data_IF_570427570954
#
_entry.id   IF_570427570954
#
_cell.length_a   1.000
_cell.length_b   1.000
_cell.length_c   1.000
_cell.angle_alpha   90.00
_cell.angle_beta   90.00
_cell.angle_gamma   90.00
#
_symmetry.space_group_name_H-M   'P 1'
#
loop_
_entity.id
_entity.type
_entity.pdbx_description
1 polymer ?
#
# COMPACT_ATOMS: atom_id res chain seq x y z
N UNK A 1 -0.18 18.33 -5.44
CA UNK A 1 -0.05 16.87 -6.02
C UNK A 1 0.79 16.39 -5.70
N UNK A 2 0.96 14.73 -5.34
CA UNK A 2 2.16 14.20 -4.85
C UNK A 2 2.74 13.98 -6.27
N UNK A 3 4.23 13.47 -6.09
CA UNK A 3 5.40 12.96 -7.43
C UNK A 3 4.72 11.77 -8.09
N UNK A 4 3.59 11.20 -7.51
CA UNK A 4 3.27 10.52 -7.99
C UNK A 4 1.98 10.45 -9.23
N UNK A 5 2.92 9.71 -10.82
CA UNK A 5 2.07 9.91 -11.71
C UNK A 5 0.25 9.57 -12.13
N UNK A 6 -0.14 9.19 -10.61
CA UNK A 6 -1.79 9.12 -10.57
C UNK A 6 -2.70 10.32 -10.39
N UNK A 7 -1.65 11.55 -9.62
CA UNK A 7 -2.47 12.86 -9.49
C UNK A 7 -2.41 13.47 -10.84
N UNK A 8 -2.01 13.54 -11.46
CA UNK A 8 -1.86 14.25 -13.15
C UNK A 8 -2.77 12.93 -14.28
N UNK A 9 -3.78 14.31 -14.79
CA UNK A 9 -4.65 13.57 -16.28
C UNK A 9 -3.78 13.92 -17.60
N UNK A 10 -2.85 15.15 -17.34
CA UNK A 10 -2.00 15.56 -18.88
C UNK A 10 -0.88 16.41 -18.03
N UNK A 11 0.06 16.09 -18.66
CA UNK A 11 1.22 17.25 -18.73
C UNK A 11 1.90 17.39 -19.91
N UNK A 12 2.09 18.72 -20.42
CA UNK A 12 3.16 19.03 -21.65
C UNK A 12 3.61 20.82 -21.07
N UNK A 13 4.24 21.57 -22.05
CA UNK A 13 4.76 22.73 -21.74
C UNK A 13 3.67 23.72 -21.12
N UNK A 14 3.00 23.79 -21.93
CA UNK A 14 1.93 24.57 -22.27
C UNK A 14 0.41 24.52 -20.75
N UNK A 15 0.69 23.16 -20.63
CA UNK A 15 -0.98 22.70 -19.83
C UNK A 15 -0.61 21.63 -19.03
N UNK A 16 -1.37 21.64 -17.84
CA UNK A 16 -1.04 20.66 -16.64
C UNK A 16 -2.65 20.36 -16.02
N UNK A 17 -2.93 19.00 -16.37
CA UNK A 17 -4.22 18.81 -15.62
C UNK A 17 -4.09 17.69 -14.52
N UNK A 18 -4.66 18.23 -13.35
CA UNK A 18 -4.66 17.34 -12.11
C UNK A 18 -5.84 17.24 -11.59
N UNK A 19 -6.04 16.01 -10.74
CA UNK A 19 -7.17 16.12 -9.82
C UNK A 19 -6.64 16.49 -8.06
N UNK A 20 -8.08 17.26 -7.69
CA UNK A 20 -7.79 18.01 -6.31
C UNK A 20 -7.68 16.62 -5.48
N UNK A 21 -6.43 16.38 -4.84
CA UNK A 21 -6.44 14.93 -3.73
C UNK A 21 -7.21 15.20 -2.73
N UNK A 22 -7.64 14.19 -2.13
CA UNK A 22 -8.47 13.99 -1.16
C UNK A 22 -7.69 15.21 0.25
N UNK A 23 -8.87 15.52 1.01
CA UNK A 23 -8.38 15.84 1.89
C UNK A 23 -7.51 17.67 1.63
N UNK A 24 -7.63 18.16 0.03
CA UNK A 24 -6.98 19.76 -0.30
C UNK A 24 -7.81 20.48 0.91
N UNK A 25 -6.88 21.66 0.88
CA UNK A 25 -7.88 22.59 1.48
C UNK A 25 -7.29 23.98 0.10
N UNK A 26 -8.34 25.04 0.68
CA UNK A 26 -7.98 25.98 -0.15
C UNK A 26 -6.52 26.80 0.20
N UNK A 27 -5.90 27.59 -0.79
CA UNK A 27 -4.39 28.16 -0.55
C UNK A 27 -4.22 28.44 -2.36
N UNK A 28 -2.64 28.35 -2.63
CA UNK A 28 -2.14 28.94 -3.68
C UNK A 28 -1.59 27.36 -4.39
N UNK A 29 -1.73 27.37 -5.46
CA UNK A 29 -1.01 26.29 -7.07
C UNK A 29 -0.19 26.83 -7.12
N UNK A 30 0.86 26.63 -7.28
CA UNK A 30 2.28 26.54 -8.38
C UNK A 30 2.40 25.33 -8.85
N UNK A 31 3.68 25.62 -9.48
CA UNK A 31 4.46 24.45 -10.17
C UNK A 31 5.73 24.64 -9.62
N UNK A 32 6.28 23.73 -9.55
CA UNK A 32 7.65 23.34 -8.89
C UNK A 32 8.43 22.40 -9.85
N UNK A 33 9.92 23.05 -10.10
CA UNK A 33 10.71 22.22 -10.85
C UNK A 33 11.90 22.61 -10.43
N UNK A 34 12.87 21.69 -10.92
CA UNK A 34 14.39 21.81 -10.63
C UNK A 34 14.55 23.45 -11.04
N UNK A 35 14.04 23.61 -11.92
CA UNK A 35 14.47 25.87 -12.18
C UNK A 35 13.48 26.66 -11.28
N UNK A 36 12.66 26.14 -10.28
CA UNK A 36 12.11 26.93 -9.20
C UNK A 36 10.49 26.73 -9.04
N UNK A 37 10.12 27.75 -8.53
CA UNK A 37 8.72 27.59 -8.52
C UNK A 37 7.64 28.70 -9.71
N UNK A 38 7.06 28.35 -9.98
CA UNK A 38 5.74 29.39 -10.77
C UNK A 38 5.03 30.16 -10.14
N UNK A 39 4.47 31.42 -10.74
CA UNK A 39 3.74 32.41 -9.82
C UNK A 39 2.89 31.47 -9.03
N UNK A 40 2.53 31.67 -7.98
CA UNK A 40 1.44 31.69 -6.89
C UNK A 40 -0.22 31.96 -7.60
N UNK A 41 -1.07 30.90 -7.51
CA UNK A 41 -2.16 31.13 -7.91
C UNK A 41 -3.12 30.93 -6.95
N UNK A 42 -4.23 32.05 -6.14
CA UNK A 42 -5.16 31.69 -5.85
C UNK A 42 -6.11 30.04 -6.23
N UNK A 43 -6.68 29.04 -5.24
CA UNK A 43 -7.54 28.13 -5.47
C UNK A 43 -8.86 28.12 -4.73
N UNK A 44 -9.35 27.85 -4.07
CA UNK A 44 -10.72 27.52 -3.33
C UNK A 44 -11.18 25.93 -3.64
N UNK A 45 -11.09 25.65 -2.33
CA UNK A 45 -11.86 24.27 -2.19
C UNK A 45 -13.35 24.17 -1.73
N UNK A 46 -14.30 24.60 -2.59
CA UNK A 46 -15.78 24.33 -2.37
C UNK A 46 -16.41 23.07 -1.20
N UNK A 47 -15.88 21.97 -1.74
CA UNK A 47 -16.73 21.20 -1.31
C UNK A 47 -15.46 20.10 -1.00
N UNK A 48 -15.74 19.58 0.47
CA UNK A 48 -14.81 18.18 1.11
C UNK A 48 -15.51 17.26 1.40
N UNK A 49 -15.51 16.04 0.84
CA UNK A 49 -15.59 14.87 0.78
C UNK A 49 -14.77 14.54 2.68
N UNK A 50 -14.09 14.88 2.63
CA UNK A 50 -13.28 14.67 4.26
C UNK A 50 -12.39 15.24 4.93
N UNK A 51 -11.85 15.16 5.59
CA UNK A 51 -11.01 16.05 6.45
C UNK A 51 -9.82 14.82 7.37
N UNK A 52 -8.63 15.15 7.27
CA UNK A 52 -7.23 14.27 7.88
C UNK A 52 -7.19 15.40 8.98
N UNK A 53 -7.38 15.54 10.32
CA UNK A 53 -6.61 15.69 11.38
C UNK A 53 -5.56 14.93 12.17
N UNK A 54 -4.50 16.00 11.65
CA UNK A 54 -2.83 15.28 12.09
C UNK A 54 -2.76 15.63 13.57
N UNK A 55 -2.82 14.58 14.62
CA UNK A 55 -2.15 15.18 15.89
C UNK A 55 -0.86 14.74 16.66
N UNK A 56 -0.79 14.05 17.73
CA UNK A 56 0.39 14.56 18.11
C UNK A 56 1.38 13.40 17.42
N UNK A 57 2.35 13.42 17.81
CA UNK A 57 3.79 13.01 17.10
C UNK A 57 4.03 11.86 18.13
N UNK A 58 4.53 10.57 17.81
CA UNK A 58 5.47 9.65 18.38
C UNK A 58 6.97 9.22 17.57
N UNK A 59 7.34 9.11 18.26
CA UNK A 59 8.50 8.23 17.62
C UNK A 59 8.91 7.09 17.72
N UNK A 60 9.06 5.90 17.02
CA UNK A 60 9.30 4.35 17.34
C UNK A 60 10.46 4.39 16.12
N UNK A 61 11.63 3.41 17.17
CA UNK A 61 12.48 2.75 16.27
C UNK A 61 11.89 1.36 16.02
N UNK A 62 12.21 0.65 14.79
CA UNK A 62 11.71 -0.19 13.66
C UNK A 62 12.73 -0.90 13.35
N UNK A 63 12.75 -2.37 13.76
CA UNK A 63 13.83 -3.22 13.53
C UNK A 63 12.99 -3.94 12.36
N UNK A 64 13.20 -4.11 11.22
CA UNK A 64 13.45 -5.25 10.05
C UNK A 64 14.20 -6.20 10.29
N UNK A 65 14.22 -7.78 10.34
CA UNK A 65 15.13 -8.46 10.17
C UNK A 65 14.52 -9.92 9.43
N UNK A 66 15.42 -10.59 8.87
CA UNK A 66 15.42 -11.91 7.83
C UNK A 66 16.36 -12.52 8.28
N UNK A 67 16.00 -13.56 9.30
CA UNK A 67 17.30 -14.53 9.54
C UNK A 67 16.69 -15.30 8.45
N UNK A 68 17.91 -16.07 7.61
CA UNK A 68 18.18 -17.20 6.51
C UNK A 68 18.91 -18.15 6.82
N UNK A 69 18.46 -20.14 7.33
CA UNK A 69 18.87 -20.32 7.41
C UNK A 69 18.65 -21.88 6.15
N UNK A 70 19.53 -23.15 6.25
CA UNK A 70 19.14 -24.50 5.29
C UNK A 70 19.06 -24.23 4.09
N UNK A 71 19.69 -23.28 3.27
CA UNK A 71 19.94 -22.54 2.17
C UNK A 71 20.45 -23.54 1.42
N UNK A 72 20.02 -24.40 0.01
CA UNK A 72 20.04 -25.62 -0.72
C UNK A 72 20.19 -24.89 -2.22
N UNK A 73 21.64 -24.77 -2.43
CA UNK A 73 21.86 -23.85 -3.88
C UNK A 73 23.53 -24.68 -4.27
N UNK A 74 23.76 -24.48 -5.32
CA UNK A 74 25.01 -24.67 -5.37
C UNK A 74 26.40 -23.68 -5.59
N UNK A 75 27.69 -23.88 -5.74
CA UNK A 75 28.49 -22.87 -4.97
C UNK A 75 28.69 -21.33 -6.07
N UNK A 76 27.68 -21.44 -7.26
CA UNK A 76 27.58 -20.35 -7.94
C UNK A 76 25.92 -19.81 -7.86
N UNK A 77 25.53 -20.00 -6.73
CA UNK A 77 24.07 -19.68 -6.40
C UNK A 77 24.29 -18.25 -5.94
N UNK A 78 23.06 -17.46 -6.55
CA UNK A 78 22.80 -16.07 -5.25
C UNK A 78 21.17 -15.89 -5.32
N UNK A 79 21.30 -15.31 -4.00
CA UNK A 79 20.12 -15.36 -2.79
C UNK A 79 19.69 -13.89 -2.62
N UNK A 80 18.81 -13.50 -3.79
CA UNK A 80 18.31 -11.81 -3.49
C UNK A 80 17.24 -11.74 -2.35
N UNK A 81 17.47 -10.82 -1.95
CA UNK A 81 16.10 -10.57 -0.68
C UNK A 81 16.14 -9.48 -0.29
N UNK A 82 14.64 -8.77 -0.65
CA UNK A 82 14.24 -7.36 -0.48
C UNK A 82 13.70 -7.00 0.85
N UNK A 83 14.20 -6.27 1.82
CA UNK A 83 13.36 -5.77 2.68
C UNK A 83 12.64 -4.35 2.59
N UNK A 84 11.61 -4.28 2.55
CA UNK A 84 10.32 -3.43 2.82
C UNK A 84 11.63 -1.70 3.65
N UNK A 85 11.32 -0.65 2.79
CA UNK A 85 11.71 0.60 3.33
C UNK A 85 10.37 1.15 4.01
N UNK A 86 10.05 1.60 5.31
CA UNK A 86 9.43 2.59 5.42
C UNK A 86 8.94 3.90 4.85
N UNK A 87 8.04 4.24 4.67
CA UNK A 87 7.53 5.22 3.48
C UNK A 87 7.37 6.56 4.18
N UNK A 88 8.09 7.78 3.64
CA UNK A 88 7.84 9.02 4.38
C UNK A 88 6.39 9.48 3.53
N UNK A 89 5.42 9.84 4.35
CA UNK A 89 4.19 10.20 4.57
C UNK A 89 3.60 11.45 5.04
N UNK A 90 2.72 11.69 5.04
CA UNK A 90 1.66 12.83 5.76
C UNK A 90 1.56 12.65 7.19
N UNK A 91 1.20 11.38 7.73
CA UNK A 91 1.41 10.76 9.00
C UNK A 91 2.41 9.80 8.78
N UNK A 92 3.11 9.70 8.53
CA UNK A 92 4.59 9.45 8.93
C UNK A 92 6.10 10.33 8.06
N UNK A 93 5.81 11.36 8.38
CA UNK A 93 6.58 12.64 8.53
C UNK A 93 8.40 12.36 8.32
N UNK A 94 8.31 11.31 8.99
CA UNK A 94 10.17 11.57 9.35
C UNK A 94 10.54 10.09 9.03
N UNK A 95 11.31 9.34 8.32
CA UNK A 95 12.19 8.28 8.10
C UNK A 95 13.12 8.25 8.52
N UNK A 96 13.86 7.61 9.06
CA UNK A 96 15.61 7.96 8.75
C UNK A 96 16.20 6.72 9.46
N UNK A 97 16.46 5.66 8.34
CA UNK A 97 18.02 4.69 8.59
C UNK A 97 18.71 4.89 9.56
N UNK A 98 19.45 3.88 10.78
CA UNK A 98 20.17 4.31 11.36
C UNK A 98 21.05 3.36 11.98
N UNK A 99 20.60 2.18 10.99
CA UNK A 99 21.67 0.48 11.20
C UNK A 99 21.30 -0.34 10.08
N UNK A 100 22.42 -0.25 9.27
CA UNK A 100 21.73 -1.70 8.55
C UNK A 100 22.73 -2.77 8.24
N UNK A 101 22.79 -3.91 8.64
CA UNK A 101 23.96 -5.05 8.43
C UNK A 101 23.11 -6.22 7.74
N UNK A 102 23.93 -6.66 7.00
CA UNK A 102 24.42 -6.30 5.90
C UNK A 102 24.59 -4.83 5.31
N UNK A 103 25.80 -4.43 4.83
CA UNK A 103 25.41 -3.30 3.83
C UNK A 103 24.83 -3.91 2.36
N UNK A 104 23.90 -3.13 2.22
CA UNK A 104 22.63 -4.33 0.68
C UNK A 104 23.59 -3.54 -0.41
N UNK A 105 23.00 -4.28 -1.42
CA UNK A 105 23.69 -4.09 -2.49
C UNK A 105 22.97 -2.60 -3.26
N UNK A 106 21.68 -2.49 -3.03
CA UNK A 106 20.83 -1.55 -3.65
C UNK A 106 19.75 -0.79 -2.12
N UNK A 107 20.75 0.50 -1.82
CA UNK A 107 19.65 1.35 -0.52
C UNK A 107 18.43 1.38 -0.75
N UNK A 108 17.72 1.78 -1.96
CA UNK A 108 16.66 2.06 -2.35
C UNK A 108 15.69 1.68 -3.94
N UNK A 109 15.71 0.55 -3.84
CA UNK A 109 15.37 0.29 -4.88
C UNK A 109 13.82 -0.74 -5.32
N UNK A 110 12.95 0.33 -5.64
CA UNK A 110 11.39 0.00 -5.00
C UNK A 110 10.87 0.12 -4.26
N UNK A 111 11.27 0.83 -3.08
CA UNK A 111 11.06 1.04 -1.93
C UNK A 111 11.39 -0.28 -1.30
N UNK A 112 12.67 -0.91 -1.42
CA UNK A 112 12.96 -1.79 -1.25
C UNK A 112 14.29 -1.85 -0.92
N UNK A 113 15.10 -2.33 0.18
CA UNK A 113 16.48 -2.56 0.12
C UNK A 113 16.74 -4.15 -0.31
N UNK A 114 17.80 -3.96 -1.11
CA UNK A 114 18.22 -5.27 -1.81
C UNK A 114 19.38 -6.09 -1.62
N UNK A 115 19.62 -6.57 -0.86
CA UNK A 115 20.50 -7.81 -0.25
C UNK A 115 21.13 -8.94 -1.26
N UNK A 116 22.39 -9.30 -0.98
CA UNK A 116 22.53 -10.44 -2.08
C UNK A 116 23.69 -11.07 -1.52
N UNK A 117 23.41 -12.15 -1.44
CA UNK A 117 24.50 -13.04 -0.89
C UNK A 117 24.80 -14.28 -1.90
N UNK A 118 26.07 -14.59 -1.50
CA UNK A 118 26.55 -15.40 -2.78
C UNK A 118 26.89 -16.67 -1.90
N UNK A 119 26.62 -18.15 -2.62
CA UNK A 119 26.94 -19.05 -2.02
C UNK A 119 28.29 -19.88 -2.15
N UNK A 120 29.28 -18.85 -1.96
CA UNK A 120 30.61 -19.02 -2.47
C UNK A 120 31.16 -18.83 -1.37
N UNK A 121 32.19 -19.72 -0.81
CA UNK A 121 32.85 -19.52 0.61
C UNK A 121 33.85 -18.87 0.47
N UNK A 122 34.13 -17.76 0.22
CA UNK A 122 35.44 -16.65 0.47
C UNK A 122 34.59 -15.08 -0.26
N UNK A 123 33.92 -14.56 1.09
CA UNK A 123 33.67 -13.51 0.86
C UNK A 123 33.06 -13.03 2.37
N UNK A 124 32.71 -11.78 2.94
CA UNK A 124 31.75 -11.47 3.87
C UNK A 124 30.42 -11.70 3.54
N UNK A 125 30.28 -11.43 2.38
CA UNK A 125 28.67 -12.17 2.03
C UNK A 125 28.81 -13.38 1.50
N UNK A 126 29.19 -14.37 1.88
CA UNK A 126 29.55 -16.02 1.40
C UNK A 126 28.67 -16.61 2.66
N UNK A 127 27.68 -17.62 2.19
CA UNK A 127 27.06 -18.47 2.83
C UNK A 127 27.56 -19.50 2.99
N UNK A 128 28.04 -20.46 3.67
CA UNK A 128 27.92 -21.81 4.60
C UNK A 128 27.34 -22.29 4.69
N UNK A 129 26.59 -23.73 4.04
CA UNK A 129 25.77 -24.78 3.95
C UNK A 129 25.53 -24.91 5.80
N UNK A 130 24.50 -24.86 6.35
CA UNK A 130 24.04 -24.76 7.35
C UNK A 130 24.61 -23.34 8.72
N UNK A 131 24.88 -22.76 8.18
CA UNK A 131 25.33 -21.27 8.71
C UNK A 131 23.78 -20.45 8.86
N UNK A 132 24.46 -19.68 9.82
CA UNK A 132 22.51 -19.05 9.67
C UNK A 132 23.07 -17.63 9.23
N UNK A 133 22.32 -17.23 8.31
CA UNK A 133 22.51 -15.62 8.34
C UNK A 133 21.39 -14.48 8.32
N UNK A 134 21.81 -13.53 8.86
CA UNK A 134 21.20 -12.79 9.27
C UNK A 134 20.87 -10.95 8.70
N UNK A 135 20.10 -10.82 7.73
CA UNK A 135 20.01 -9.43 7.38
C UNK A 135 19.05 -8.17 8.53
N UNK A 136 19.58 -7.23 8.92
CA UNK A 136 18.83 -6.36 9.70
C UNK A 136 18.90 -4.94 8.95
N UNK A 137 17.47 -4.40 9.71
CA UNK A 137 17.76 -2.62 9.15
C UNK A 137 16.69 -2.08 10.33
N UNK A 138 17.83 -0.94 10.76
CA UNK A 138 16.99 -0.11 12.05
C UNK A 138 16.74 1.03 11.42
N UNK A 139 15.49 1.23 11.56
CA UNK A 139 14.57 3.21 11.39
C UNK A 139 14.21 3.78 12.27
N UNK A 140 14.55 4.60 12.63
CA UNK A 140 13.44 5.69 13.35
C UNK A 140 12.71 5.93 12.58
N UNK A 141 11.20 6.28 12.98
CA UNK A 141 10.21 6.93 12.54
C UNK A 141 9.11 7.78 13.29
N UNK A 142 8.99 8.89 12.62
CA UNK A 142 8.00 9.34 13.89
C UNK A 142 6.54 9.42 13.07
N UNK A 143 5.42 8.96 13.50
CA UNK A 143 3.96 8.48 13.06
C UNK A 143 3.36 9.95 13.60
N UNK A 144 2.44 10.26 13.30
CA UNK A 144 1.20 10.89 13.79
C UNK A 144 0.10 10.71 14.24
N UNK A 145 -0.79 10.90 14.95
CA UNK A 145 -2.00 10.07 15.42
C UNK A 145 -2.99 11.10 14.08
N UNK A 146 -3.60 10.16 13.37
CA UNK A 146 -4.88 11.12 12.62
C UNK A 146 -5.92 10.54 12.68
N UNK A 147 -6.96 11.33 12.82
CA UNK A 147 -8.01 11.62 12.58
C UNK A 147 -9.00 11.86 11.41
N UNK A 148 -9.58 10.52 10.88
CA UNK A 148 -10.38 10.89 9.52
C UNK A 148 -12.00 11.20 10.12
N UNK A 149 -12.18 12.35 9.26
CA UNK A 149 -13.43 12.37 9.18
C UNK A 149 -13.76 12.82 7.76
N UNK A 150 -14.59 12.30 7.46
CA UNK A 150 -15.58 12.00 5.85
C UNK A 150 -17.41 12.60 6.19
N UNK A 151 -17.49 13.12 5.60
CA UNK A 151 -18.90 13.55 5.19
C UNK A 151 -19.04 12.44 4.08
N UNK A 152 -20.29 11.22 3.87
CA UNK A 152 -20.54 10.68 3.18
C UNK A 152 -21.59 10.75 2.11
N UNK A 153 -22.48 12.39 2.08
CA UNK A 153 -23.08 12.78 1.33
C UNK A 153 -21.91 13.32 -0.06
N UNK A 154 -20.80 14.10 0.45
CA UNK A 154 -19.79 14.75 -0.37
C UNK A 154 -19.05 13.36 -1.13
N UNK A 155 -18.86 12.14 -0.91
CA UNK A 155 -18.12 11.16 -1.36
C UNK A 155 -18.50 11.30 -3.32
N UNK A 156 -18.02 11.57 -3.54
CA UNK A 156 -18.01 11.42 -4.65
C UNK A 156 -18.10 9.75 -6.09
N UNK A 157 -18.91 9.83 -6.82
CA UNK A 157 -18.91 8.22 -7.79
C UNK A 157 -18.18 9.06 -8.49
N UNK A 158 -17.19 7.49 -8.90
CA UNK A 158 -16.32 7.63 -9.88
C UNK A 158 -17.34 7.71 -11.37
N UNK A 159 -16.66 9.19 -12.10
CA UNK A 159 -17.71 9.90 -13.40
C UNK A 159 -16.65 8.86 -14.56
N UNK A 160 -15.66 8.68 -14.18
CA UNK A 160 -14.60 8.34 -15.46
C UNK A 160 -14.39 6.28 -15.03
N UNK A 161 -14.82 5.80 -15.22
CA UNK A 161 -14.22 4.37 -15.23
C UNK A 161 -13.70 3.82 -16.42
N UNK A 162 -12.96 4.62 -17.22
CA UNK A 162 -11.99 4.39 -18.16
C UNK A 162 -10.74 4.97 -18.24
N UNK A 163 -10.74 5.65 -17.08
CA UNK A 163 -9.29 6.38 -16.64
C UNK A 163 -8.05 4.86 -16.39
N UNK A 164 -7.02 4.92 -16.77
CA UNK A 164 -6.00 4.06 -16.33
C UNK A 164 -5.79 3.86 -15.26
N UNK A 165 -5.53 4.78 -14.17
CA UNK A 165 -6.12 4.52 -12.53
C UNK A 165 -7.22 3.53 -12.03
N UNK A 166 -8.32 4.28 -12.51
CA UNK A 166 -9.51 3.08 -12.30
C UNK A 166 -9.45 1.31 -12.44
N UNK A 167 -8.86 1.86 -14.26
CA UNK A 167 -8.91 0.36 -14.65
C UNK A 167 -7.27 -0.43 -13.80
N UNK A 168 -6.42 0.16 -13.83
CA UNK A 168 -5.63 -0.41 -12.61
C UNK A 168 -5.83 -0.78 -11.58
N UNK A 169 -6.30 -0.25 -10.76
CA UNK A 169 -6.88 -0.64 -9.81
C UNK A 169 -7.80 -1.46 -9.17
N UNK A 170 -8.92 -1.47 -9.95
CA UNK A 170 -10.11 -2.50 -10.39
C UNK A 170 -9.89 -3.70 -11.05
N UNK A 171 -8.77 -3.57 -11.95
CA UNK A 171 -8.74 -5.22 -12.41
C UNK A 171 -8.36 -6.49 -11.43
N UNK A 172 -9.16 -7.44 -11.75
CA UNK A 172 -9.14 -8.85 -11.53
C UNK A 172 -7.74 -9.21 -11.07
N UNK A 173 -7.26 -10.36 -10.68
CA UNK A 173 -5.89 -10.88 -10.64
C UNK A 173 -5.78 -12.25 -9.96
N UNK A 174 -4.54 -12.72 -9.96
CA UNK A 174 -4.38 -14.03 -9.15
C UNK A 174 -4.60 -13.97 -7.68
N UNK A 175 -4.67 -12.70 -7.40
CA UNK A 175 -4.38 -12.46 -5.73
C UNK A 175 -5.91 -11.72 -5.16
N UNK A 176 -6.51 -10.78 -6.00
CA UNK A 176 -7.62 -10.58 -5.63
C UNK A 176 -8.55 -11.12 -6.95
N UNK A 177 -9.11 -11.80 -7.17
CA UNK A 177 -10.02 -12.20 -8.10
C UNK A 177 -11.69 -12.18 -7.94
N UNK A 178 -11.82 -10.52 -8.63
CA UNK A 178 -13.01 -10.15 -8.63
C UNK A 178 -13.84 -10.52 -9.55
N UNK A 179 -13.52 -10.95 -11.08
CA UNK A 179 -14.05 -11.50 -11.75
C UNK A 179 -14.85 -13.04 -11.33
N UNK A 180 -14.53 -13.56 -10.19
CA UNK A 180 -15.20 -14.72 -10.34
C UNK A 180 -16.55 -14.52 -9.82
N UNK A 181 -17.76 -15.61 -10.40
CA UNK A 181 -18.69 -15.51 -10.41
C UNK A 181 -19.40 -15.83 -9.36
N UNK A 182 -18.65 -16.25 -8.30
CA UNK A 182 -19.70 -16.42 -6.81
C UNK A 182 -19.35 -15.26 -6.22
N UNK A 183 -18.47 -14.03 -6.41
CA UNK A 183 -17.97 -12.84 -5.67
C UNK A 183 -18.68 -11.78 -6.40
N UNK A 184 -19.10 -11.92 -8.08
CA UNK A 184 -20.00 -11.15 -8.51
C UNK A 184 -21.54 -11.18 -8.67
N UNK A 185 -22.29 -12.41 -7.94
CA UNK A 185 -23.15 -12.59 -7.66
C UNK A 185 -23.62 -12.30 -6.25
N UNK A 186 -22.37 -12.30 -5.02
CA UNK A 186 -22.52 -11.94 -3.91
C UNK A 186 -22.66 -10.43 -3.66
N UNK A 187 -22.07 -9.28 -4.36
CA UNK A 187 -21.83 -8.18 -4.55
C UNK A 187 -23.20 -7.18 -4.60
N UNK A 188 -24.36 -7.50 -5.21
CA UNK A 188 -25.40 -7.04 -5.44
C UNK A 188 -26.42 -7.24 -4.28
N UNK A 189 -26.28 -8.51 -3.42
CA UNK A 189 -26.94 -8.93 -2.36
C UNK A 189 -26.21 -7.64 -1.14
N UNK A 190 -25.03 -7.81 -1.12
CA UNK A 190 -24.43 -7.02 -0.26
C UNK A 190 -24.74 -5.37 0.12
N UNK A 191 -24.26 -4.55 -1.48
CA UNK A 191 -24.34 -3.08 -1.26
C UNK A 191 -26.02 -2.72 -1.85
N UNK A 192 -26.65 -3.51 -2.23
CA UNK A 192 -28.45 -3.40 -2.23
C UNK A 192 -28.56 -2.04 -3.52
N UNK A 193 -28.91 -0.92 -3.01
CA UNK A 193 -29.24 0.02 -4.32
C UNK A 193 -28.09 0.69 -3.90
N UNK A 194 -26.97 0.89 -2.82
CA UNK A 194 -26.84 1.55 -2.72
C UNK A 194 -25.40 2.14 -4.02
N UNK A 195 -25.20 3.18 -4.57
CA UNK A 195 -24.83 3.75 -5.66
C UNK A 195 -23.06 4.90 -5.11
N UNK A 196 -23.47 5.09 -3.91
CA UNK A 196 -22.12 5.45 -3.10
C UNK A 196 -21.25 4.91 -2.06
N UNK A 197 -19.83 5.02 -2.99
CA UNK A 197 -18.86 3.83 -2.59
C UNK A 197 -18.53 3.71 -1.60
N UNK A 198 -18.51 4.69 -0.83
CA UNK A 198 -18.31 5.00 0.93
C UNK A 198 -19.27 3.67 1.59
N UNK A 199 -20.55 4.13 1.12
CA UNK A 199 -21.89 3.53 1.98
C UNK A 199 -21.45 2.11 1.52
N UNK A 200 -21.12 1.87 0.26
CA UNK A 200 -21.35 0.03 -0.71
C UNK A 200 -20.11 -0.64 0.13
N UNK A 201 -18.64 -0.39 0.40
CA UNK A 201 -17.19 -0.44 1.37
C UNK A 201 -17.36 -0.29 2.49
N UNK A 202 -18.65 0.34 3.26
CA UNK A 202 -18.89 0.01 4.78
C UNK A 202 -20.01 -1.33 5.21
N UNK A 203 -20.68 -1.62 3.91
CA UNK A 203 -21.83 -2.49 3.57
C UNK A 203 -21.28 -3.79 3.60
N UNK A 204 -20.00 -3.98 3.07
CA UNK A 204 -18.76 -4.74 2.30
C UNK A 204 -18.54 -5.14 3.85
N UNK A 205 -17.82 -4.63 4.48
CA UNK A 205 -17.14 -4.30 5.94
C UNK A 205 -18.12 -5.27 7.10
N UNK A 206 -19.22 -4.47 7.13
CA UNK A 206 -20.21 -4.78 7.72
C UNK A 206 -20.96 -6.54 7.83
N UNK A 207 -20.94 -6.97 6.55
CA UNK A 207 -21.41 -7.79 6.01
C UNK A 207 -20.13 -9.02 6.21
N UNK A 208 -18.80 -8.28 5.52
CA UNK A 208 -17.79 -9.49 6.76
C UNK A 208 -17.42 -9.76 7.87
N UNK A 209 -17.99 -8.80 9.07
CA UNK A 209 -17.45 -8.86 10.58
C UNK A 209 -18.60 -9.59 10.58
N UNK A 210 -20.13 -9.73 10.57
CA UNK A 210 -21.17 -10.69 10.73
C UNK A 210 -20.83 -12.06 9.69
N UNK A 211 -20.34 -12.39 8.83
CA UNK A 211 -20.66 -13.71 8.22
C UNK A 211 -19.59 -14.36 7.98
N UNK A 212 -18.31 -13.89 8.54
CA UNK A 212 -16.83 -14.28 9.06
C UNK A 212 -16.31 -14.14 10.54
N UNK A 213 -15.33 -15.29 10.18
CA UNK A 213 -14.39 -15.52 11.72
C UNK A 213 -13.60 -15.72 11.62
N UNK A 214 -12.80 -14.48 12.40
CA UNK A 214 -10.74 -14.33 12.11
C UNK A 214 -10.67 -15.55 13.05
N UNK A 215 -9.09 -15.99 12.75
CA UNK A 215 -8.67 -17.12 12.97
C UNK A 215 -7.26 -16.51 12.87
N UNK A 216 -6.95 -17.24 14.42
CA UNK A 216 -5.05 -16.56 15.02
C UNK A 216 -4.55 -17.28 14.32
N UNK A 217 -4.49 -18.45 13.75
CA UNK A 217 -3.34 -18.77 12.56
C UNK A 217 -3.34 -18.85 11.50
N UNK A 218 -2.14 -18.55 11.54
CA UNK A 218 -1.36 -17.93 9.81
C UNK A 218 -1.83 -19.27 9.23
N UNK A 219 -2.27 -18.91 7.68
CA UNK A 219 -2.40 -19.84 6.76
C UNK A 219 -0.90 -20.70 6.24
N UNK A 220 -0.75 -21.83 5.95
CA UNK A 220 -0.17 -22.70 5.31
C UNK A 220 -0.13 -22.33 3.59
N UNK A 221 0.76 -21.44 3.18
CA UNK A 221 0.96 -21.23 1.63
C UNK A 221 0.12 -20.32 1.19
N UNK A 222 -0.45 -19.98 -0.20
CA UNK A 222 -1.04 -19.34 -0.95
C UNK A 222 -2.55 -19.82 -1.15
N UNK A 223 -3.20 -19.69 -0.37
CA UNK A 223 -4.61 -19.76 0.05
C UNK A 223 -5.28 -18.82 -1.04
N UNK A 224 -6.07 -19.05 -2.12
CA UNK A 224 -7.14 -18.49 -2.78
C UNK A 224 -7.96 -17.64 -1.93
N UNK A 225 -8.31 -16.60 -1.58
CA UNK A 225 -9.27 -15.72 -0.57
C UNK A 225 -10.60 -16.55 -0.83
N UNK A 226 -11.20 -17.03 -1.98
CA UNK A 226 -12.32 -17.85 -2.64
C UNK A 226 -12.55 -19.24 -1.12
N UNK A 227 -11.05 -19.84 -0.47
CA UNK A 227 -11.32 -20.71 0.63
C UNK A 227 -12.28 -19.87 2.06
N UNK A 228 -11.90 -18.84 1.94
CA UNK A 228 -12.34 -18.13 2.97
C UNK A 228 -13.64 -17.78 2.51
N UNK A 229 -14.16 -17.48 1.35
CA UNK A 229 -15.53 -17.38 0.54
C UNK A 229 -16.24 -18.91 1.26
N UNK A 230 -15.70 -19.81 1.36
CA UNK A 230 -16.33 -20.97 1.46
C UNK A 230 -16.16 -21.49 2.98
N UNK A 231 -15.08 -21.29 3.38
CA UNK A 231 -14.92 -21.75 5.30
C UNK A 231 -15.52 -21.14 6.18
N UNK A 232 -15.79 -19.59 5.61
CA UNK A 232 -16.10 -18.29 6.74
C UNK A 232 -14.92 -18.11 7.92
N UNK A 233 -13.69 -18.19 7.33
CA UNK A 233 -12.45 -18.33 8.42
C UNK A 233 -11.71 -17.77 8.01
N UNK A 234 -11.17 -16.71 8.22
CA UNK A 234 -9.53 -16.27 7.52
C UNK A 234 -8.84 -15.42 8.86
N UNK A 235 -7.18 -15.44 8.28
CA UNK A 235 -6.39 -14.43 8.81
C UNK A 235 -6.54 -13.18 8.41
N UNK A 236 -6.37 -11.92 9.14
CA UNK A 236 -6.01 -10.62 8.49
C UNK A 236 -5.79 -10.22 7.09
N UNK A 237 -5.15 -10.98 6.28
CA UNK A 237 -4.28 -11.23 4.94
C UNK A 237 -5.71 -11.47 4.11
N UNK A 238 -6.15 -12.46 4.62
CA UNK A 238 -7.39 -13.17 3.64
C UNK A 238 -8.80 -12.46 3.58
N UNK A 239 -8.65 -11.64 5.18
CA UNK A 239 -9.74 -10.58 5.22
C UNK A 239 -9.71 -9.37 4.22
N UNK A 240 -8.63 -9.00 4.23
CA UNK A 240 -8.40 -8.08 3.47
C UNK A 240 -8.58 -8.22 1.69
N UNK A 241 -7.96 -9.37 1.49
CA UNK A 241 -7.88 -9.62 -0.15
C UNK A 241 -9.27 -9.90 -0.30
N UNK A 242 -10.72 -10.76 0.29
CA UNK A 242 -11.93 -11.12 0.21
C UNK A 242 -12.47 -9.59 0.10
N UNK A 243 -12.33 -8.96 0.90
CA UNK A 243 -12.91 -7.21 0.73
C UNK A 243 -12.65 -6.36 -0.26
N UNK A 244 -10.97 -6.44 -0.54
CA UNK A 244 -11.00 -5.95 -2.24
C UNK A 244 -11.69 -6.51 -3.08
N UNK A 245 -11.78 -8.09 -2.99
CA UNK A 245 -12.40 -8.31 -4.22
C UNK A 245 -13.52 -8.60 -4.30
N UNK A 246 -14.50 -8.31 -3.24
CA UNK A 246 -15.71 -8.01 -3.35
C UNK A 246 -16.23 -6.41 -3.38
N UNK A 247 -14.81 -5.37 -3.49
CA UNK A 247 -15.07 -4.07 -3.39
C UNK A 247 -15.04 -3.74 -4.68
N UNK A 248 -14.44 -4.31 -6.22
CA UNK A 248 -14.19 -4.41 -7.02
C UNK A 248 -15.33 -4.59 -8.25
#
# INVERSE_FOLDING_TARGET
>A
ASDLDFDYDFWSETEIRVYVPDGAFSGYLYVSTENGNSTKVPFQVQQRAGVKNYGTKNMYLVQTSADISDIKGTKDSVLSLRLPLPQQTADQPEVKLTEQDPKPLLDNYDNTSVFQITMDKTGKNSYAANEKYRISQNHVITVRSVETWIDVDYVAIPRNRQRMLYKTYTRADKLVPADVPELVRLMPGIVYKSINPYRQAKLIYDYMIANYKVQDKLRKGDTSCLDMLKSKKGDAYDFAVLYAAIAF
#
